data_IF_566878749809
#
_entry.id   IF_566878749809
#
_cell.length_a   1.000
_cell.length_b   1.000
_cell.length_c   1.000
_cell.angle_alpha   90.00
_cell.angle_beta   90.00
_cell.angle_gamma   90.00
#
_symmetry.space_group_name_H-M   'P 1'
#
loop_
_entity.id
_entity.type
_entity.pdbx_description
1 polymer ?
#
# COMPACT_ATOMS: atom_id res chain seq x y z
N UNK A 1 7.76 -4.28 -10.73
CA UNK A 1 7.06 -4.28 -11.95
C UNK A 1 6.29 -3.25 -12.25
N UNK A 2 6.01 -2.73 -13.59
CA UNK A 2 5.49 -1.91 -13.96
C UNK A 2 3.92 -2.72 -14.28
N UNK A 3 2.69 -1.95 -13.86
CA UNK A 3 1.82 -2.75 -14.14
C UNK A 3 1.35 -2.96 -16.02
N UNK A 4 2.34 -2.23 -16.59
CA UNK A 4 2.19 -2.66 -17.99
C UNK A 4 2.74 -3.92 -18.73
N UNK A 5 3.40 -4.45 -17.48
CA UNK A 5 4.89 -5.31 -18.31
C UNK A 5 4.07 -6.91 -18.12
N UNK A 6 2.95 -7.11 -19.55
CA UNK A 6 2.36 -8.45 -19.62
C UNK A 6 3.59 -9.18 -20.31
N UNK A 7 3.71 -10.58 -19.86
CA UNK A 7 4.32 -11.56 -20.74
C UNK A 7 4.36 -11.43 -21.84
N UNK A 8 4.90 -11.14 -22.99
CA UNK A 8 4.56 -11.67 -24.13
C UNK A 8 5.98 -12.63 -25.24
N UNK A 9 5.43 -13.13 -25.47
CA UNK A 9 6.63 -14.17 -26.05
C UNK A 9 6.31 -14.03 -28.03
N UNK A 10 7.06 -13.25 -28.16
CA UNK A 10 6.89 -12.92 -29.54
C UNK A 10 7.98 -13.79 -30.54
N UNK A 11 8.69 -15.11 -29.93
CA UNK A 11 8.68 -16.12 -30.99
C UNK A 11 8.58 -16.85 -30.64
N UNK A 12 7.03 -17.07 -29.90
CA UNK A 12 6.41 -18.56 -29.76
C UNK A 12 5.98 -19.03 -30.91
N UNK A 13 6.59 -20.17 -31.60
CA UNK A 13 6.85 -21.15 -32.76
C UNK A 13 5.02 -22.27 -32.39
N UNK A 14 4.50 -22.21 -33.39
CA UNK A 14 3.34 -23.05 -33.41
C UNK A 14 3.80 -24.74 -32.44
N UNK A 15 3.86 -24.99 -31.86
CA UNK A 15 4.27 -26.84 -31.32
C UNK A 15 3.04 -27.83 -32.32
N UNK A 16 3.91 -28.73 -32.41
CA UNK A 16 3.13 -30.27 -33.03
C UNK A 16 2.28 -30.54 -32.01
N UNK A 17 2.30 -30.53 -30.58
CA UNK A 17 1.38 -31.01 -29.50
C UNK A 17 0.94 -29.43 -29.01
N UNK A 18 -0.25 -29.22 -28.79
CA UNK A 18 -0.69 -27.63 -28.10
C UNK A 18 -0.46 -27.70 -26.83
N UNK A 19 -0.52 -29.08 -25.41
CA UNK A 19 -0.47 -29.34 -24.30
C UNK A 19 1.67 -29.83 -24.14
N UNK A 20 1.81 -29.19 -24.85
CA UNK A 20 3.45 -29.41 -24.46
C UNK A 20 4.22 -28.11 -24.35
N UNK A 21 5.23 -27.92 -22.99
CA UNK A 21 5.48 -26.67 -22.71
C UNK A 21 7.05 -26.75 -22.84
N UNK A 22 7.23 -25.97 -24.27
CA UNK A 22 8.46 -25.80 -24.90
C UNK A 22 9.61 -25.26 -23.98
N UNK A 23 10.80 -26.19 -24.23
CA UNK A 23 12.26 -25.79 -23.47
C UNK A 23 12.26 -24.13 -23.19
N UNK A 24 11.87 -23.56 -24.33
CA UNK A 24 12.67 -22.38 -24.55
C UNK A 24 11.28 -21.15 -23.54
N UNK A 25 10.25 -21.47 -23.67
CA UNK A 25 9.66 -20.92 -23.04
C UNK A 25 9.43 -21.14 -21.28
N UNK A 26 9.86 -22.55 -21.13
CA UNK A 26 10.60 -22.50 -19.59
C UNK A 26 11.78 -21.86 -19.14
N UNK A 27 12.83 -21.86 -20.16
CA UNK A 27 13.85 -21.30 -20.08
C UNK A 27 13.57 -19.81 -19.46
N UNK A 28 12.71 -19.37 -20.30
CA UNK A 28 12.41 -17.64 -20.49
C UNK A 28 11.76 -16.80 -19.43
N UNK A 29 10.66 -17.82 -18.47
CA UNK A 29 10.36 -18.02 -16.78
C UNK A 29 10.88 -17.82 -16.25
N UNK A 30 12.45 -19.60 -15.96
CA UNK A 30 12.72 -19.10 -15.16
C UNK A 30 14.22 -18.03 -15.19
N UNK A 31 14.28 -17.21 -16.53
CA UNK A 31 15.32 -16.34 -16.04
C UNK A 31 15.04 -15.08 -16.02
N UNK A 32 13.45 -14.98 -16.22
CA UNK A 32 12.51 -13.89 -15.41
C UNK A 32 12.30 -13.72 -14.13
N UNK A 33 12.56 -14.54 -13.35
CA UNK A 33 12.06 -15.22 -12.18
C UNK A 33 13.14 -15.10 -11.48
N UNK A 34 14.78 -15.34 -12.19
CA UNK A 34 15.89 -15.13 -11.64
C UNK A 34 16.39 -13.24 -10.93
N UNK A 35 15.65 -12.82 -12.80
CA UNK A 35 16.11 -11.43 -12.50
C UNK A 35 15.67 -10.76 -11.24
N UNK A 36 14.00 -11.38 -11.32
CA UNK A 36 13.10 -10.47 -9.81
C UNK A 36 13.48 -10.91 -8.70
N UNK A 37 14.41 -11.89 -8.34
CA UNK A 37 14.82 -12.36 -7.23
C UNK A 37 16.20 -11.93 -6.82
N UNK A 38 16.59 -11.11 -8.06
CA UNK A 38 18.37 -10.63 -7.63
C UNK A 38 18.45 -9.11 -7.32
N UNK A 39 17.19 -8.68 -7.30
CA UNK A 39 16.64 -7.60 -6.79
C UNK A 39 15.93 -7.16 -5.61
N UNK A 40 16.36 -7.56 -4.50
CA UNK A 40 15.99 -7.50 -3.15
C UNK A 40 15.13 -6.32 -2.66
N UNK A 41 15.13 -5.19 -3.34
CA UNK A 41 14.06 -4.22 -3.27
C UNK A 41 13.03 -3.83 -4.10
N UNK A 42 13.20 -4.29 -5.50
CA UNK A 42 11.55 -5.10 -6.16
C UNK A 42 10.82 -6.13 -5.61
N UNK A 43 11.90 -7.04 -5.20
CA UNK A 43 11.17 -8.16 -4.00
C UNK A 43 10.19 -8.04 -3.11
N UNK A 44 11.08 -7.09 -2.36
CA UNK A 44 10.15 -6.49 -0.91
C UNK A 44 8.87 -5.37 -1.38
N UNK A 45 9.15 -4.24 -2.62
CA UNK A 45 8.20 -3.65 -2.93
C UNK A 45 6.85 -4.81 -3.67
N UNK A 46 6.89 -5.81 -4.07
CA UNK A 46 6.40 -6.29 -4.73
C UNK A 46 5.70 -7.21 -3.97
N UNK A 47 6.32 -7.86 -2.96
CA UNK A 47 5.89 -8.34 -1.51
C UNK A 47 5.34 -7.38 -0.83
N UNK A 48 5.06 -6.45 -0.43
CA UNK A 48 5.02 -5.02 0.40
C UNK A 48 2.86 -5.01 -0.38
N UNK A 49 3.11 -4.81 -1.44
CA UNK A 49 2.21 -4.37 -2.21
C UNK A 49 1.11 -6.16 -2.26
N UNK A 50 1.79 -7.06 -2.59
CA UNK A 50 1.02 -8.07 -2.76
C UNK A 50 0.25 -8.37 -1.27
N UNK A 51 0.82 -8.58 -0.25
CA UNK A 51 0.42 -8.84 0.85
C UNK A 51 -1.00 -7.80 1.46
N UNK A 52 -0.84 -7.05 0.99
CA UNK A 52 -1.79 -5.66 1.33
C UNK A 52 -2.57 -5.46 0.13
N UNK A 53 -2.71 -6.06 -0.98
CA UNK A 53 -4.17 -6.20 -1.80
C UNK A 53 -4.80 -7.03 -1.46
N UNK A 54 -6.13 -6.84 -1.98
CA UNK A 54 -7.42 -7.59 -1.52
C UNK A 54 -8.27 -7.53 -2.64
N UNK A 55 -7.66 -8.58 -4.00
CA UNK A 55 -8.35 -8.68 -5.19
C UNK A 55 -9.41 -9.02 -5.52
N UNK A 56 -10.45 -8.72 -4.35
CA UNK A 56 -11.85 -9.63 -4.55
C UNK A 56 -12.98 -8.17 -3.60
N UNK A 57 -12.28 -7.05 -3.42
CA UNK A 57 -12.84 -6.28 -2.51
C UNK A 57 -12.37 -4.83 -2.56
N UNK A 58 -13.36 -4.16 -3.31
CA UNK A 58 -13.46 -2.35 -3.69
C UNK A 58 -13.15 -1.63 -2.09
N UNK A 59 -12.35 -0.91 -2.24
CA UNK A 59 -12.25 -0.06 -1.05
C UNK A 59 -13.68 1.20 -1.18
N UNK A 60 -14.38 1.12 -0.22
CA UNK A 60 -15.68 1.87 -0.76
C UNK A 60 -14.83 3.45 -0.72
N UNK A 61 -15.28 4.11 -1.69
CA UNK A 61 -14.97 5.51 -1.34
C UNK A 61 -15.64 6.60 -0.36
N UNK A 62 -14.86 7.44 0.52
CA UNK A 62 -15.25 8.24 1.31
C UNK A 62 -16.32 8.84 0.79
N UNK A 63 -17.80 9.01 2.05
CA UNK A 63 -18.67 9.90 1.63
C UNK A 63 -18.53 11.13 0.71
N UNK A 64 -17.07 12.02 1.63
CA UNK A 64 -17.05 12.70 0.58
C UNK A 64 -15.24 13.01 0.94
N UNK A 65 -14.24 13.73 -0.36
CA UNK A 65 -13.23 13.83 0.24
C UNK A 65 -12.96 15.21 1.04
N UNK A 66 -11.65 15.07 1.71
CA UNK A 66 -11.68 16.64 2.62
C UNK A 66 -10.11 16.88 2.15
N UNK A 67 -9.98 17.96 2.55
CA UNK A 67 -8.79 18.63 2.42
C UNK A 67 -8.33 18.60 3.55
N UNK A 68 -6.93 19.06 3.75
CA UNK A 68 -6.37 18.21 5.14
C UNK A 68 -6.63 19.73 5.99
N UNK A 69 -7.25 20.93 6.27
CA UNK A 69 -7.86 21.66 7.21
C UNK A 69 -9.36 20.99 7.79
N UNK A 70 -10.10 21.03 6.61
CA UNK A 70 -11.11 20.37 6.97
C UNK A 70 -10.94 18.72 7.73
N UNK A 71 -10.26 18.21 6.91
CA UNK A 71 -9.91 16.27 8.01
C UNK A 71 -9.44 16.83 9.26
N UNK A 72 -8.73 17.61 9.68
CA UNK A 72 -8.32 18.50 10.87
C UNK A 72 -9.21 18.79 12.01
N UNK A 73 -10.60 19.30 11.44
CA UNK A 73 -11.55 19.82 12.11
C UNK A 73 -12.63 18.69 12.12
N UNK A 74 -12.40 17.97 11.37
CA UNK A 74 -13.36 16.91 11.69
C UNK A 74 -12.88 15.85 12.28
N UNK A 75 -11.58 15.41 12.36
CA UNK A 75 -10.51 15.24 13.65
C UNK A 75 -11.18 15.86 15.18
N UNK A 76 -10.64 16.81 15.17
CA UNK A 76 -11.52 17.27 16.90
C UNK A 76 -12.88 17.65 16.96
N UNK A 77 -13.85 17.32 15.88
CA UNK A 77 -15.25 17.22 16.35
C UNK A 77 -15.55 15.95 16.45
N UNK A 78 -15.12 14.54 15.99
CA UNK A 78 -15.77 13.29 16.00
C UNK A 78 -14.72 12.26 17.35
N UNK A 79 -13.61 13.16 17.18
CA UNK A 79 -12.95 12.92 18.44
C UNK A 79 -11.84 11.32 18.01
N UNK A 80 -12.23 10.52 17.27
CA UNK A 80 -11.54 9.49 16.98
C UNK A 80 -11.41 9.49 15.44
N UNK A 81 -10.58 8.58 15.10
CA UNK A 81 -10.12 7.83 13.89
C UNK A 81 -9.96 6.74 13.44
N UNK A 82 -10.96 5.86 13.04
CA UNK A 82 -10.56 4.67 12.75
C UNK A 82 -10.05 3.85 11.30
N UNK A 83 -9.32 2.92 11.43
CA UNK A 83 -8.78 2.59 9.85
C UNK A 83 -9.40 1.24 9.07
N UNK A 84 -10.14 1.95 7.79
CA UNK A 84 -11.26 0.73 7.36
C UNK A 84 -10.45 -0.59 7.38
N UNK A 85 -11.82 -1.41 7.69
CA UNK A 85 -11.53 -2.85 7.75
C UNK A 85 -11.23 -3.46 6.17
N UNK A 86 -11.57 -2.92 5.25
CA UNK A 86 -11.58 -2.86 3.61
C UNK A 86 -10.00 -3.16 3.42
N UNK A 87 -8.94 -2.15 4.00
CA UNK A 87 -7.69 -2.05 3.93
C UNK A 87 -6.80 -2.49 4.56
N UNK A 88 -5.98 -3.33 4.34
CA UNK A 88 -4.39 -4.00 4.84
C UNK A 88 -3.53 -3.21 4.86
N UNK A 89 -2.72 -2.78 5.83
CA UNK A 89 -1.71 -2.19 6.20
C UNK A 89 -0.38 -2.72 6.41
N UNK A 90 0.49 -2.82 5.78
CA UNK A 90 2.14 -3.76 6.55
C UNK A 90 2.68 -1.95 6.19
N UNK A 91 4.16 -2.40 6.55
CA UNK A 91 5.75 -1.71 6.38
C UNK A 91 6.62 -2.78 6.85
N UNK A 92 8.10 -2.08 5.87
CA UNK A 92 9.04 -2.20 5.86
C UNK A 92 10.17 -1.12 6.41
N UNK A 93 10.82 -1.66 7.78
CA UNK A 93 11.51 -0.81 8.54
C UNK A 93 13.45 -1.27 8.92
N UNK A 94 13.94 -1.22 7.92
CA UNK A 94 15.23 -2.03 7.29
C UNK A 94 16.14 -0.92 7.74
N UNK A 95 17.33 -0.98 8.60
CA UNK A 95 18.46 -0.20 9.23
C UNK A 95 18.74 0.85 7.74
N UNK A 96 19.07 1.73 8.07
CA UNK A 96 19.68 3.07 7.21
C UNK A 96 18.75 2.86 6.02
N UNK A 97 17.64 2.65 5.85
CA UNK A 97 16.96 3.26 4.77
C UNK A 97 15.60 3.64 4.97
N UNK A 98 15.29 4.57 4.28
CA UNK A 98 13.66 4.76 4.24
C UNK A 98 12.00 4.00 4.71
N UNK A 99 11.65 4.03 5.83
CA UNK A 99 10.33 3.50 6.04
C UNK A 99 9.69 3.37 4.90
N UNK A 100 9.28 2.38 4.52
CA UNK A 100 7.87 2.15 3.14
C UNK A 100 6.98 1.71 3.77
N UNK A 101 5.50 2.38 3.91
CA UNK A 101 3.99 2.10 4.10
C UNK A 101 3.64 1.25 2.69
N UNK A 102 3.53 0.24 3.14
CA UNK A 102 2.21 -0.26 2.26
C UNK A 102 0.48 -0.06 2.94
N UNK A 103 -0.12 0.44 1.92
CA UNK A 103 -1.47 0.38 2.49
C UNK A 103 -2.09 -0.50 0.96
N UNK A 104 -3.11 -0.92 0.86
CA UNK A 104 -4.11 -1.57 -0.06
C UNK A 104 -3.56 -1.85 -1.61
N UNK A 105 -2.37 -2.27 -1.41
CA UNK A 105 -1.47 -2.20 -2.64
C UNK A 105 -0.56 -1.42 -2.97
N UNK A 106 -0.89 -0.24 -2.78
CA UNK A 106 0.26 0.77 -2.56
C UNK A 106 1.33 1.29 -2.03
N UNK A 107 2.17 1.24 -2.32
CA UNK A 107 3.66 1.65 -1.15
C UNK A 107 3.48 3.33 -1.53
N UNK A 108 3.54 3.65 -0.55
CA UNK A 108 3.85 5.08 0.29
C UNK A 108 5.36 5.52 0.69
N UNK A 109 5.60 5.97 -0.04
CA UNK A 109 7.14 6.25 1.15
C UNK A 109 6.83 7.50 1.55
N UNK A 110 7.43 7.13 3.04
CA UNK A 110 7.48 8.14 4.17
C UNK A 110 8.69 9.33 3.62
N UNK A 111 8.17 10.38 4.30
CA UNK A 111 9.74 11.47 4.67
C UNK A 111 10.44 10.71 6.07
N UNK A 112 11.60 10.96 6.65
CA UNK A 112 12.27 10.54 7.23
C UNK A 112 11.66 10.97 8.52
N UNK A 113 10.77 12.30 8.87
CA UNK A 113 10.09 12.70 9.82
C UNK A 113 8.86 12.26 10.19
N UNK A 114 8.26 11.15 9.08
CA UNK A 114 7.15 10.37 9.27
C UNK A 114 7.25 8.79 9.44
N UNK A 115 8.30 8.59 9.66
CA UNK A 115 8.54 6.83 9.70
C UNK A 115 8.19 6.59 10.74
N UNK A 116 7.75 7.25 12.11
CA UNK A 116 7.24 6.43 12.98
C UNK A 116 5.53 6.62 12.95
N UNK A 117 5.16 7.07 11.51
CA UNK A 117 3.67 6.94 10.64
C UNK A 117 3.60 5.10 10.73
N UNK A 118 4.51 4.59 10.00
CA UNK A 118 4.44 3.27 9.88
C UNK A 118 4.13 2.53 10.78
N UNK A 119 4.40 2.70 11.85
CA UNK A 119 4.36 1.70 13.38
C UNK A 119 2.69 2.43 14.11
N UNK A 120 2.98 3.26 13.78
CA UNK A 120 1.36 3.90 14.51
C UNK A 120 0.22 3.20 13.48
N UNK A 121 0.59 3.45 12.50
CA UNK A 121 -0.87 3.04 11.55
C UNK A 121 -0.75 1.92 11.52
N UNK A 122 -0.17 1.24 11.80
CA UNK A 122 -0.31 -0.42 11.26
C UNK A 122 -0.51 -1.30 12.80
N UNK A 123 0.02 -0.88 13.93
CA UNK A 123 0.03 -1.11 15.11
C UNK A 123 -1.46 -0.63 15.42
N UNK A 124 -2.49 -0.04 15.69
CA UNK A 124 -4.08 -0.08 16.03
C UNK A 124 -4.65 -0.26 14.87
N UNK A 125 -6.15 -0.01 15.53
CA UNK A 125 -6.85 0.02 14.61
C UNK A 125 -8.07 1.27 14.32
N UNK A 126 -7.88 1.52 15.69
CA UNK A 126 -8.72 3.34 16.04
C UNK A 126 -7.46 4.07 16.87
N UNK A 127 -7.63 5.29 16.74
CA UNK A 127 -6.80 6.35 17.76
C UNK A 127 -8.13 7.21 17.81
N UNK A 128 -7.72 7.61 19.77
CA UNK A 128 -8.40 8.86 19.74
C UNK A 128 -8.08 10.08 19.33
N UNK A 129 -8.28 10.94 19.48
CA UNK A 129 -7.94 12.56 18.67
C UNK A 129 -6.53 13.32 19.78
N UNK A 130 -7.05 12.42 21.10
CA UNK A 130 -6.08 12.65 22.42
C UNK A 130 -4.10 11.76 21.70
N UNK A 131 -4.68 10.62 21.44
CA UNK A 131 -4.06 9.47 20.99
C UNK A 131 -2.44 10.36 19.57
N UNK A 132 -3.71 10.84 19.55
CA UNK A 132 -3.34 11.26 18.01
C UNK A 132 -2.07 12.80 17.91
N UNK A 133 -2.94 13.44 19.14
CA UNK A 133 -2.11 14.84 19.28
C UNK A 133 -1.38 15.13 19.27
N UNK A 134 0.09 14.39 19.73
CA UNK A 134 1.41 14.55 20.06
C UNK A 134 2.31 14.77 18.33
N UNK A 135 1.66 13.41 17.52
CA UNK A 135 1.91 13.83 15.79
C UNK A 135 1.41 14.33 14.96
N UNK A 136 0.06 15.33 15.48
CA UNK A 136 -0.39 16.11 14.46
C UNK A 136 0.20 17.08 13.87
N UNK A 137 1.17 18.27 14.89
CA UNK A 137 1.76 19.02 14.46
C UNK A 137 3.42 18.55 13.55
N UNK A 138 3.61 17.26 13.00
CA UNK A 138 4.46 17.20 12.74
C UNK A 138 4.29 17.22 11.69
N UNK A 139 4.97 17.68 10.42
CA UNK A 139 5.47 18.06 8.70
C UNK A 139 4.60 16.70 8.23
N UNK A 140 3.45 17.26 7.44
CA UNK A 140 3.17 16.15 6.25
C UNK A 140 2.35 14.86 6.99
N UNK A 141 2.02 14.54 8.27
CA UNK A 141 1.13 13.87 9.17
C UNK A 141 -0.20 13.64 8.48
N UNK A 142 -0.86 15.23 8.82
CA UNK A 142 -2.20 15.36 8.48
C UNK A 142 -2.38 15.25 7.17
N UNK A 143 -1.69 15.45 6.62
CA UNK A 143 -2.21 15.67 4.94
C UNK A 143 -1.87 13.90 4.07
N UNK A 144 -0.67 12.82 5.43
CA UNK A 144 -0.70 11.61 5.31
C UNK A 144 -2.13 11.11 5.46
N UNK A 145 -2.60 11.22 6.88
CA UNK A 145 -4.20 10.68 7.16
C UNK A 145 -4.97 11.12 6.30
N UNK A 146 -5.03 12.58 5.42
CA UNK A 146 -5.95 13.13 4.89
C UNK A 146 -6.52 12.24 3.42
N UNK A 147 -5.04 11.81 2.88
CA UNK A 147 -5.02 10.81 1.60
C UNK A 147 -5.35 9.69 1.97
N UNK A 148 -5.00 9.31 3.15
CA UNK A 148 -5.44 7.47 3.35
C UNK A 148 -7.26 7.49 3.64
N UNK A 149 -7.35 9.01 4.16
CA UNK A 149 -9.35 8.88 4.40
C UNK A 149 -9.80 9.13 3.07
N UNK A 150 -9.28 9.82 2.08
CA UNK A 150 -9.67 10.01 0.86
C UNK A 150 -9.71 8.93 -0.21
N UNK A 151 -8.63 7.80 -0.01
CA UNK A 151 -8.49 6.23 -0.83
C UNK A 151 -9.61 5.25 0.23
N UNK A 152 -10.53 5.84 1.12
CA UNK A 152 -11.16 5.23 1.93
C UNK A 152 -10.32 4.12 2.75
N UNK A 153 -9.35 4.16 3.28
CA UNK A 153 -8.33 3.73 4.48
C UNK A 153 -8.67 3.95 5.17
N UNK A 154 -8.92 5.01 5.80
CA UNK A 154 -9.76 5.21 6.98
C UNK A 154 -10.70 6.13 7.25
N UNK A 155 -11.35 5.97 8.13
CA UNK A 155 -12.74 6.49 8.28
C UNK A 155 -13.24 7.38 9.51
N UNK A 156 -14.14 8.21 9.62
CA UNK A 156 -14.43 8.85 10.98
C UNK A 156 -15.74 7.86 11.48
N UNK A 157 -15.86 7.28 12.40
CA UNK A 157 -17.30 6.78 12.87
C UNK A 157 -18.87 7.08 12.32
N UNK A 158 -18.70 8.35 12.29
CA UNK A 158 -20.32 9.28 12.07
C UNK A 158 -20.56 8.53 10.48
N UNK A 159 -19.57 8.25 9.84
CA UNK A 159 -19.71 8.03 8.14
C UNK A 159 -19.88 6.69 7.73
N UNK A 160 -20.13 5.60 8.70
CA UNK A 160 -20.72 4.38 9.15
C UNK A 160 -22.39 4.63 8.33
#
# INVERSE_FOLDING_TARGET
>A
LDEESFYSDPDLKPQPNPGAIAPNARAKVREFLRGLVADDKALDRWFGRFITTRPQQEVPPPASELDTPAFRAKLDECGELHRSEYCRYAYIDDEGQPVRLFVDGRELSLAPELDFAAQLLCGARCWSADELAPYLNRPGFVELLTRLHNHGCLYFPEDE
#
